data_IF_181440782630
#
_entry.id   IF_181440782630
#
_cell.length_a   1.000
_cell.length_b   1.000
_cell.length_c   1.000
_cell.angle_alpha   90.00
_cell.angle_beta   90.00
_cell.angle_gamma   90.00
#
_symmetry.space_group_name_H-M   'P 1'
#
loop_
_entity.id
_entity.type
_entity.pdbx_description
1 polymer ?
#
# COMPACT_ATOMS: atom_id res chain seq x y z
N UNK A 1 5.39 -28.99 -17.76
CA UNK A 1 6.77 -28.99 -18.51
C UNK A 1 7.28 -29.78 -19.14
N UNK A 2 7.72 -30.53 -20.68
CA UNK A 2 8.38 -31.03 -21.09
C UNK A 2 10.23 -31.48 -20.45
N UNK A 3 10.44 -32.61 -20.58
CA UNK A 3 11.41 -33.05 -20.03
C UNK A 3 13.03 -32.39 -21.04
N UNK A 4 12.73 -32.32 -21.64
CA UNK A 4 14.06 -31.34 -23.01
C UNK A 4 13.71 -30.03 -22.82
N UNK A 5 12.27 -29.79 -22.30
CA UNK A 5 12.74 -28.01 -22.05
C UNK A 5 13.24 -27.88 -20.76
N UNK A 6 12.67 -28.54 -19.65
CA UNK A 6 13.45 -28.78 -18.59
C UNK A 6 15.16 -28.76 -18.20
N UNK A 7 15.75 -29.56 -19.60
CA UNK A 7 17.32 -29.66 -19.86
C UNK A 7 17.65 -28.36 -20.55
N UNK A 8 16.86 -28.07 -21.33
CA UNK A 8 17.44 -26.69 -21.98
C UNK A 8 17.02 -25.45 -21.40
N UNK A 9 16.29 -25.59 -20.80
CA UNK A 9 16.75 -24.27 -19.57
C UNK A 9 17.82 -24.60 -18.57
N UNK A 10 18.71 -25.13 -18.49
CA UNK A 10 19.94 -25.46 -17.91
C UNK A 10 20.93 -24.63 -18.39
N UNK A 11 21.70 -23.54 -16.87
CA UNK A 11 22.57 -23.13 -17.29
C UNK A 11 22.77 -21.75 -18.34
N UNK A 12 21.44 -21.40 -18.75
CA UNK A 12 20.90 -20.33 -19.17
C UNK A 12 21.06 -19.23 -18.22
N UNK A 13 21.41 -17.83 -18.84
CA UNK A 13 21.79 -16.59 -18.15
C UNK A 13 20.23 -15.22 -18.11
N UNK A 14 20.13 -14.52 -17.76
CA UNK A 14 18.78 -13.67 -17.86
C UNK A 14 19.69 -12.74 -18.72
N UNK A 15 18.12 -12.85 -19.61
CA UNK A 15 18.16 -12.09 -21.02
C UNK A 15 18.89 -13.09 -22.20
N UNK A 16 19.21 -14.47 -21.87
CA UNK A 16 19.78 -15.04 -22.93
C UNK A 16 18.42 -15.66 -24.00
N UNK A 17 18.56 -15.05 -24.91
CA UNK A 17 17.58 -16.13 -26.29
C UNK A 17 18.20 -17.49 -26.82
N UNK A 18 17.73 -18.71 -26.54
CA UNK A 18 18.08 -19.64 -27.22
C UNK A 18 17.00 -20.44 -27.88
N UNK A 19 17.36 -20.97 -29.49
CA UNK A 19 16.72 -21.43 -30.07
C UNK A 19 16.58 -23.44 -30.09
N UNK A 20 16.18 -23.88 -29.29
CA UNK A 20 16.19 -25.36 -28.65
C UNK A 20 15.25 -26.01 -29.63
N UNK A 21 15.83 -27.42 -29.99
CA UNK A 21 15.20 -29.04 -31.18
C UNK A 21 15.09 -29.38 -30.10
N UNK A 22 13.86 -29.91 -29.84
CA UNK A 22 13.45 -30.76 -28.90
C UNK A 22 12.97 -32.05 -29.82
N UNK A 23 13.74 -33.79 -29.63
CA UNK A 23 12.82 -34.62 -30.15
C UNK A 23 12.18 -35.33 -29.54
N UNK A 24 11.46 -36.00 -29.78
CA UNK A 24 10.19 -36.47 -29.58
C UNK A 24 10.22 -37.49 -28.58
N UNK A 25 11.26 -38.34 -28.10
CA UNK A 25 11.33 -38.70 -26.61
C UNK A 25 11.75 -37.85 -25.52
N UNK A 26 12.40 -36.48 -25.81
CA UNK A 26 12.23 -35.82 -24.74
C UNK A 26 10.85 -34.21 -24.54
N UNK A 27 9.93 -35.04 -25.59
CA UNK A 27 8.74 -33.84 -25.68
C UNK A 27 7.47 -34.70 -25.40
N UNK A 28 6.78 -34.93 -26.27
CA UNK A 28 5.91 -36.18 -26.19
C UNK A 28 5.35 -37.12 -26.78
N UNK A 29 6.62 -37.90 -26.97
CA UNK A 29 6.73 -39.10 -27.24
C UNK A 29 6.04 -39.77 -28.70
N UNK A 30 5.85 -40.92 -28.95
CA UNK A 30 5.40 -41.77 -30.03
C UNK A 30 3.52 -41.15 -30.01
N UNK A 31 3.09 -40.55 -29.03
CA UNK A 31 1.47 -40.63 -28.65
C UNK A 31 1.20 -39.32 -28.74
N UNK A 32 1.77 -38.58 -28.92
CA UNK A 32 1.80 -36.87 -29.04
C UNK A 32 0.50 -36.15 -28.33
N UNK A 33 -0.10 -35.47 -28.39
CA UNK A 33 -0.86 -34.47 -27.99
C UNK A 33 -2.30 -33.89 -28.41
N UNK A 34 -3.49 -34.71 -28.37
CA UNK A 34 -4.61 -34.53 -28.72
C UNK A 34 -4.30 -34.37 -30.51
N UNK A 35 -4.91 -33.17 -30.63
CA UNK A 35 -5.05 -33.29 -32.39
C UNK A 35 -4.03 -31.78 -32.23
N UNK A 36 -3.33 -31.62 -31.17
CA UNK A 36 -2.48 -30.06 -31.07
C UNK A 36 -0.97 -30.79 -31.97
N UNK A 37 -0.70 -31.43 -31.41
CA UNK A 37 0.92 -32.34 -31.72
C UNK A 37 0.70 -33.77 -31.87
N UNK A 38 1.36 -34.05 -33.14
CA UNK A 38 1.38 -35.33 -33.63
C UNK A 38 2.20 -36.15 -32.92
N UNK A 39 1.66 -37.19 -32.69
CA UNK A 39 3.12 -38.23 -32.57
C UNK A 39 4.09 -38.60 -33.40
N UNK A 40 5.45 -38.52 -32.45
CA UNK A 40 6.72 -38.34 -33.13
C UNK A 40 7.20 -36.75 -33.86
N UNK A 41 6.55 -36.08 -33.03
CA UNK A 41 7.31 -34.38 -33.87
C UNK A 41 8.24 -34.25 -33.40
N UNK A 42 9.03 -33.41 -33.95
CA UNK A 42 9.80 -32.67 -33.32
C UNK A 42 9.77 -31.02 -33.27
N UNK A 43 9.92 -30.88 -31.88
CA UNK A 43 9.53 -29.38 -31.18
C UNK A 43 10.93 -28.49 -31.54
N UNK A 44 10.29 -27.08 -31.94
CA UNK A 44 11.26 -26.29 -31.63
C UNK A 44 10.86 -24.87 -31.03
N UNK A 45 11.87 -24.65 -30.29
CA UNK A 45 11.19 -23.60 -29.19
C UNK A 45 11.96 -22.66 -29.52
N UNK A 46 11.68 -20.97 -29.48
CA UNK A 46 12.59 -19.94 -29.54
C UNK A 46 12.39 -19.58 -27.58
N UNK A 47 13.15 -19.58 -27.21
CA UNK A 47 13.20 -19.02 -25.98
C UNK A 47 13.73 -18.05 -25.46
N UNK A 48 13.36 -17.34 -24.39
CA UNK A 48 14.04 -15.48 -24.44
C UNK A 48 13.64 -16.11 -22.71
N UNK A 49 14.93 -15.85 -21.92
CA UNK A 49 15.07 -15.57 -20.49
C UNK A 49 14.63 -14.26 -20.00
N UNK A 50 13.56 -14.34 -19.58
CA UNK A 50 13.79 -12.39 -18.71
C UNK A 50 13.84 -12.40 -17.36
N UNK A 51 13.94 -13.76 -16.52
CA UNK A 51 14.23 -13.36 -15.36
C UNK A 51 14.25 -14.72 -14.68
N UNK A 52 14.67 -14.76 -13.96
CA UNK A 52 14.81 -16.02 -13.00
C UNK A 52 13.79 -15.74 -11.18
N UNK A 53 12.93 -16.34 -11.42
CA UNK A 53 12.45 -16.25 -9.59
C UNK A 53 13.14 -16.71 -8.81
N UNK A 54 13.47 -16.40 -7.63
CA UNK A 54 14.21 -17.20 -6.21
C UNK A 54 12.66 -16.81 -5.11
N UNK A 55 12.24 -17.35 -4.54
CA UNK A 55 11.57 -17.26 -3.24
C UNK A 55 12.10 -16.55 -1.94
N UNK A 56 13.36 -16.46 -2.22
CA UNK A 56 13.88 -15.76 -1.60
C UNK A 56 14.50 -14.28 -1.62
N UNK A 57 14.28 -13.77 -3.09
CA UNK A 57 14.08 -12.56 -3.77
C UNK A 57 13.07 -11.45 -3.08
N UNK A 58 14.14 -10.45 -2.47
CA UNK A 58 13.31 -9.28 -1.96
C UNK A 58 12.48 -8.42 -2.95
N UNK A 59 12.04 -7.37 -2.81
CA UNK A 59 11.24 -6.78 -3.50
C UNK A 59 12.50 -5.16 -3.63
N UNK A 60 12.80 -5.39 -4.73
CA UNK A 60 13.94 -4.38 -5.60
C UNK A 60 13.67 -2.59 -5.33
N UNK A 61 14.18 -2.19 -4.64
CA UNK A 61 13.80 -0.57 -4.90
C UNK A 61 15.11 0.39 -5.48
N UNK A 62 14.49 0.85 -6.19
CA UNK A 62 15.69 1.73 -6.66
C UNK A 62 15.06 3.43 -6.97
N UNK A 63 15.54 4.11 -6.03
CA UNK A 63 15.33 5.80 -6.28
C UNK A 63 15.62 6.55 -7.62
N UNK A 64 14.48 6.88 -7.99
CA UNK A 64 14.80 7.36 -9.74
C UNK A 64 15.15 8.53 -9.37
N UNK A 65 14.64 9.36 -8.50
CA UNK A 65 14.57 10.62 -8.17
C UNK A 65 13.98 11.05 -6.90
N UNK A 66 14.88 11.80 -5.86
CA UNK A 66 14.65 12.41 -4.57
C UNK A 66 14.75 13.53 -4.44
N UNK A 67 13.55 14.28 -3.64
CA UNK A 67 12.92 15.79 -3.62
C UNK A 67 14.53 16.55 -2.62
N UNK A 68 14.97 17.70 -2.95
CA UNK A 68 15.61 18.52 -2.35
C UNK A 68 15.44 18.10 -1.02
N UNK A 69 14.07 18.57 -0.57
CA UNK A 69 13.99 18.59 1.24
C UNK A 69 12.98 17.78 1.17
N UNK A 70 13.09 16.34 2.28
CA UNK A 70 12.17 15.52 2.72
C UNK A 70 11.98 15.47 3.95
N UNK A 71 11.44 16.57 4.63
CA UNK A 71 11.00 16.31 6.22
C UNK A 71 10.17 15.17 6.69
N UNK A 72 9.67 14.92 5.74
CA UNK A 72 8.41 13.91 6.83
C UNK A 72 8.31 12.93 4.86
N UNK A 73 8.62 11.27 5.29
CA UNK A 73 8.84 10.41 5.01
C UNK A 73 7.30 9.19 5.57
N UNK A 74 6.72 8.63 4.26
CA UNK A 74 5.72 7.43 4.20
C UNK A 74 5.82 6.64 5.20
N UNK A 75 4.78 6.15 6.26
CA UNK A 75 5.02 5.17 7.08
C UNK A 75 3.76 4.64 7.61
N UNK A 76 3.74 3.67 8.25
CA UNK A 76 2.37 3.35 9.04
C UNK A 76 1.21 4.02 9.00
N UNK A 77 -0.03 3.53 8.44
CA UNK A 77 -0.99 4.40 8.59
C UNK A 77 -1.59 5.60 7.70
N UNK A 78 -0.29 6.12 7.23
CA UNK A 78 0.02 7.31 6.82
C UNK A 78 -0.93 6.96 5.35
N UNK A 79 -2.08 8.16 4.70
CA UNK A 79 -2.84 8.19 4.11
C UNK A 79 -2.04 8.65 2.70
N UNK A 80 -1.20 8.18 1.76
CA UNK A 80 -0.74 8.55 0.38
C UNK A 80 -1.66 8.79 -0.88
N UNK A 81 -1.69 9.42 -1.63
CA UNK A 81 -1.92 9.88 -2.97
C UNK A 81 -0.67 9.47 -3.65
N UNK A 82 -0.86 8.55 -4.78
CA UNK A 82 0.62 8.33 -5.41
C UNK A 82 0.15 8.07 -7.14
N UNK A 83 1.03 8.52 -8.56
CA UNK A 83 1.07 7.69 -9.33
C UNK A 83 1.89 6.49 -9.86
N UNK A 84 0.88 5.33 -10.51
CA UNK A 84 1.77 4.30 -11.48
C UNK A 84 2.12 4.10 -12.80
N UNK A 85 3.05 3.67 -12.73
CA UNK A 85 3.42 2.90 -14.08
C UNK A 85 3.29 1.17 -13.44
N UNK A 86 2.60 -0.11 -14.22
CA UNK A 86 3.00 -1.55 -14.12
C UNK A 86 3.17 -2.41 -14.94
N UNK A 87 4.49 -2.54 -15.54
CA UNK A 87 4.78 -3.35 -16.48
C UNK A 87 5.35 -4.78 -16.46
N UNK A 88 5.50 -5.55 -17.53
CA UNK A 88 6.20 -6.78 -17.31
C UNK A 88 7.74 -6.46 -17.11
N UNK A 89 8.27 -6.98 -17.03
CA UNK A 89 10.04 -6.99 -16.99
C UNK A 89 10.24 -6.71 -18.46
N UNK A 90 9.78 -7.68 -19.98
CA UNK A 90 9.82 -7.22 -20.94
C UNK A 90 9.51 -5.80 -21.61
N UNK A 91 8.98 -5.07 -20.62
CA UNK A 91 8.23 -3.69 -21.28
C UNK A 91 6.81 -3.76 -21.31
N UNK A 92 6.17 -4.92 -21.31
CA UNK A 92 4.55 -4.68 -21.98
C UNK A 92 3.74 -4.20 -20.66
N UNK A 93 3.19 -2.81 -20.80
CA UNK A 93 2.40 -2.32 -19.67
C UNK A 93 1.00 -3.38 -19.15
N UNK A 94 0.78 -3.52 -17.98
CA UNK A 94 -0.58 -4.14 -17.81
C UNK A 94 -1.32 -2.79 -16.99
N UNK A 95 -0.94 -2.16 -16.64
CA UNK A 95 -1.71 -0.98 -15.35
C UNK A 95 -0.92 0.51 -15.41
N UNK A 96 -1.39 1.15 -15.70
CA UNK A 96 -1.26 2.65 -15.16
C UNK A 96 -1.94 3.62 -14.90
N UNK A 97 -1.96 4.21 -13.40
CA UNK A 97 -2.86 4.95 -13.01
C UNK A 97 -3.44 6.86 -13.65
N UNK A 98 -2.66 6.69 -14.55
CA UNK A 98 -3.18 7.92 -16.13
C UNK A 98 -4.15 7.35 -16.43
N UNK A 99 -4.65 5.69 -16.72
CA UNK A 99 -6.17 5.54 -16.95
C UNK A 99 -7.12 6.21 -16.05
N UNK A 100 -7.20 6.92 -14.94
CA UNK A 100 -7.95 7.58 -14.07
C UNK A 100 -8.03 8.56 -14.30
N UNK A 101 -8.93 9.32 -14.05
CA UNK A 101 -8.87 11.44 -13.28
C UNK A 101 -8.26 11.24 -12.23
N UNK A 102 -8.16 10.84 -11.45
CA UNK A 102 -7.43 10.80 -10.27
C UNK A 102 -6.03 10.03 -10.00
N UNK A 103 -5.04 10.75 -9.23
CA UNK A 103 -4.25 9.86 -8.76
C UNK A 103 -4.84 8.28 -7.07
N UNK A 104 -3.82 7.35 -7.64
CA UNK A 104 -4.12 6.68 -6.84
C UNK A 104 -4.22 6.95 -5.26
N UNK A 105 -4.98 6.46 -4.38
CA UNK A 105 -5.05 6.90 -3.10
C UNK A 105 -5.01 5.06 -2.58
N UNK A 106 -3.78 5.17 -1.65
CA UNK A 106 -3.84 4.08 -0.21
C UNK A 106 -3.76 4.42 1.27
N UNK A 107 -4.31 3.87 2.50
CA UNK A 107 -3.47 3.77 3.54
C UNK A 107 -2.39 2.69 3.83
N UNK A 108 -1.50 3.40 4.05
CA UNK A 108 -0.15 2.35 3.92
C UNK A 108 -0.55 1.36 5.51
N UNK A 109 0.19 -0.42 5.43
CA UNK A 109 -0.50 -1.04 6.42
C UNK A 109 -1.97 -1.75 6.85
N UNK A 110 -2.70 -1.09 5.71
CA UNK A 110 -4.17 -1.63 5.83
C UNK A 110 -4.14 -2.52 4.75
N UNK A 111 -3.64 -3.46 4.32
CA UNK A 111 -3.54 -4.22 2.96
C UNK A 111 -3.95 -3.99 2.16
N UNK A 112 -4.71 -2.93 1.36
CA UNK A 112 -5.07 -2.84 0.45
C UNK A 112 -4.59 -2.79 -1.10
N UNK A 113 -2.94 -2.81 -1.21
CA UNK A 113 -2.28 -2.99 -2.43
C UNK A 113 -1.75 -4.63 -1.95
N UNK A 114 -1.16 -4.82 -3.00
CA UNK A 114 0.21 -5.73 -2.90
C UNK A 114 1.04 -5.81 -2.29
N UNK A 115 1.70 -7.16 -1.41
CA UNK A 115 2.54 -6.50 -0.39
C UNK A 115 4.16 -5.82 -0.77
N UNK A 116 4.50 -6.10 -1.95
CA UNK A 116 5.66 -5.63 -2.91
C UNK A 116 5.51 -4.24 -3.38
N UNK A 117 4.16 -3.74 -3.35
CA UNK A 117 3.79 -2.19 -3.79
C UNK A 117 3.70 -1.59 -2.52
N UNK A 118 3.32 -2.14 -1.46
CA UNK A 118 3.02 -1.29 -0.10
C UNK A 118 4.72 -1.21 0.48
N UNK A 119 5.43 -2.14 0.29
CA UNK A 119 6.67 -2.39 0.59
C UNK A 119 7.67 -0.81 -0.03
N UNK A 120 7.37 -1.00 -1.55
CA UNK A 120 8.00 0.48 -2.67
C UNK A 120 7.29 1.48 -2.21
N UNK A 121 6.38 1.84 -1.73
CA UNK A 121 5.72 2.91 -1.34
C UNK A 121 5.98 3.53 0.33
N UNK A 122 6.84 2.67 1.12
CA UNK A 122 7.14 3.12 2.47
C UNK A 122 8.23 4.16 2.66
N UNK A 123 8.42 4.88 3.08
CA UNK A 123 9.54 5.72 3.23
C UNK A 123 9.69 6.82 2.17
N UNK A 124 8.66 7.37 1.34
CA UNK A 124 8.75 7.58 0.23
C UNK A 124 8.36 9.30 1.25
N UNK A 125 8.96 10.29 0.01
CA UNK A 125 8.83 11.99 0.78
C UNK A 125 8.25 12.48 -0.98
N UNK A 126 6.97 13.48 -0.48
CA UNK A 126 6.55 13.92 -1.93
C UNK A 126 6.92 14.36 -2.85
N UNK A 127 7.14 13.91 -3.58
CA UNK A 127 7.42 14.27 -5.03
C UNK A 127 8.70 13.01 -5.30
N UNK A 128 9.18 12.02 -4.74
CA UNK A 128 10.25 11.21 -4.75
C UNK A 128 9.56 9.70 -6.08
N UNK A 129 10.14 9.72 -6.60
CA UNK A 129 10.20 8.56 -7.90
C UNK A 129 11.38 7.29 -7.88
N UNK A 130 10.05 6.36 -7.80
CA UNK A 130 11.26 4.73 -7.70
C UNK A 130 10.90 4.09 -8.27
N UNK A 131 11.83 3.55 -8.96
CA UNK A 131 11.31 1.99 -9.70
C UNK A 131 11.45 0.86 -8.45
N UNK A 132 10.51 -0.14 -8.71
CA UNK A 132 10.01 -1.24 -7.74
C UNK A 132 9.80 -2.48 -8.37
N UNK A 133 10.95 -3.19 -8.28
CA UNK A 133 10.94 -5.02 -8.81
C UNK A 133 10.16 -5.44 -7.85
N UNK A 134 8.95 -6.15 -8.06
CA UNK A 134 7.91 -7.24 -7.52
C UNK A 134 8.18 -8.55 -8.01
N UNK A 135 8.98 -9.58 -7.18
CA UNK A 135 8.66 -11.04 -7.81
C UNK A 135 7.09 -11.46 -7.00
N UNK A 136 7.06 -12.43 -7.94
CA UNK A 136 5.76 -12.97 -8.03
C UNK A 136 5.23 -13.28 -6.66
N UNK A 137 5.76 -13.81 -5.35
CA UNK A 137 5.52 -13.90 -4.05
C UNK A 137 4.94 -12.58 -3.23
N UNK A 138 5.74 -11.61 -3.79
CA UNK A 138 5.25 -10.46 -3.23
C UNK A 138 3.97 -9.63 -3.77
N UNK A 139 3.51 -10.39 -5.22
CA UNK A 139 2.54 -9.78 -6.43
C UNK A 139 1.22 -10.82 -5.61
N UNK A 140 1.27 -11.33 -7.14
CA UNK A 140 -0.13 -12.46 -7.52
C UNK A 140 0.40 -13.62 -7.28
N UNK A 141 1.88 -14.15 -7.19
CA UNK A 141 2.10 -15.52 -7.10
C UNK A 141 1.87 -16.22 -8.36
N UNK A 142 1.97 -17.80 -8.14
CA UNK A 142 2.04 -18.82 -9.04
C UNK A 142 1.06 -18.72 -10.36
N UNK A 143 -0.45 -18.43 -9.58
CA UNK A 143 -1.66 -18.37 -10.33
C UNK A 143 -1.71 -17.11 -11.02
N UNK A 144 -1.33 -15.84 -10.74
CA UNK A 144 -1.50 -14.41 -11.26
C UNK A 144 -2.68 -14.05 -10.95
N UNK A 145 -3.35 -12.74 -11.89
CA UNK A 145 -4.63 -11.76 -11.31
C UNK A 145 -5.27 -11.78 -12.61
N UNK A 146 -6.24 -11.02 -12.65
CA UNK A 146 -6.56 -10.77 -13.85
C UNK A 146 -6.02 -9.65 -14.81
N UNK A 147 -5.34 -9.86 -16.23
CA UNK A 147 -4.49 -9.28 -16.88
C UNK A 147 -2.97 -9.03 -16.36
N UNK A 148 -2.79 -9.93 -15.24
CA UNK A 148 -1.50 -10.57 -14.68
C UNK A 148 -0.83 -12.19 -14.53
N UNK A 149 -0.03 -12.37 -15.83
CA UNK A 149 0.16 -13.89 -15.60
C UNK A 149 1.22 -14.19 -14.61
N UNK A 150 0.78 -15.77 -14.25
CA UNK A 150 1.12 -16.36 -13.29
C UNK A 150 2.89 -16.48 -13.48
N UNK A 151 3.08 -16.34 -12.03
CA UNK A 151 4.46 -15.74 -11.82
C UNK A 151 4.94 -14.73 -12.11
N UNK A 152 4.60 -13.91 -12.58
CA UNK A 152 5.14 -12.55 -13.26
C UNK A 152 5.43 -12.07 -11.95
N UNK A 153 6.64 -11.08 -12.56
CA UNK A 153 7.77 -10.16 -12.46
C UNK A 153 6.92 -9.20 -12.26
N UNK A 154 6.48 -7.83 -11.50
CA UNK A 154 6.37 -6.90 -11.63
C UNK A 154 6.94 -5.60 -11.70
N UNK A 155 7.19 -4.59 -12.87
CA UNK A 155 8.29 -3.07 -12.88
C UNK A 155 6.79 -2.65 -12.39
N UNK A 156 7.36 -1.97 -11.30
CA UNK A 156 6.47 -0.53 -11.10
C UNK A 156 7.29 0.75 -10.81
N UNK A 157 6.88 1.89 -11.72
CA UNK A 157 7.26 3.06 -11.58
C UNK A 157 6.56 4.27 -10.62
N UNK A 158 6.43 4.54 -9.73
CA UNK A 158 6.13 5.10 -8.76
C UNK A 158 6.30 6.87 -8.40
N UNK A 159 5.60 7.38 -7.97
CA UNK A 159 5.61 8.86 -7.92
C UNK A 159 4.59 9.17 -6.45
N UNK A 160 5.55 9.94 -5.91
CA UNK A 160 4.29 10.18 -4.54
C UNK A 160 4.10 11.36 -4.54
N UNK A 161 2.63 11.46 -4.90
CA UNK A 161 1.97 13.14 -5.07
C UNK A 161 1.72 13.77 -3.69
N UNK A 162 1.11 13.11 -2.62
CA UNK A 162 0.41 13.81 -1.38
C UNK A 162 0.54 12.85 -0.48
N UNK A 163 1.00 12.98 1.06
CA UNK A 163 1.03 12.69 1.85
C UNK A 163 0.34 13.24 3.21
N UNK A 164 -0.15 12.22 4.05
CA UNK A 164 -1.08 12.73 5.17
C UNK A 164 -0.75 11.77 6.09
N UNK A 165 -0.53 12.33 7.26
CA UNK A 165 0.25 11.57 8.34
C UNK A 165 -1.52 10.71 9.02
N UNK A 166 -1.26 9.26 9.58
CA UNK A 166 -2.13 8.68 9.76
C UNK A 166 -2.30 8.49 11.43
N UNK A 167 -3.30 8.11 11.88
CA UNK A 167 -3.06 7.86 13.11
C UNK A 167 -2.90 6.52 14.01
N UNK A 168 -2.56 6.02 14.60
CA UNK A 168 -2.60 4.41 15.12
C UNK A 168 -3.46 3.88 15.32
N UNK A 169 -3.45 2.42 14.82
CA UNK A 169 -4.16 1.65 14.44
C UNK A 169 -5.12 1.84 15.59
N UNK A 170 -6.72 1.76 15.33
CA UNK A 170 -8.03 1.93 16.29
C UNK A 170 -8.20 3.62 16.60
N UNK A 171 -7.17 4.47 16.42
CA UNK A 171 -7.56 5.90 16.77
C UNK A 171 -8.27 6.83 15.82
N UNK A 172 -9.01 7.78 16.10
CA UNK A 172 -9.83 8.59 15.21
C UNK A 172 -9.25 9.79 15.30
N UNK A 173 -8.11 10.19 16.48
CA UNK A 173 -7.85 11.63 17.06
C UNK A 173 -6.33 11.27 17.61
N UNK A 174 -5.64 12.02 17.48
CA UNK A 174 -4.25 12.08 18.42
C UNK A 174 -4.23 13.33 19.14
N UNK A 175 -3.44 13.76 19.82
CA UNK A 175 -3.32 14.93 20.17
C UNK A 175 -1.02 15.16 19.89
N UNK A 176 -0.68 16.45 19.07
CA UNK A 176 0.05 16.67 18.63
C UNK A 176 1.11 17.09 19.76
N UNK A 177 0.18 18.38 20.70
CA UNK A 177 0.93 18.71 21.71
C UNK A 177 0.11 18.92 23.04
N UNK A 178 0.71 19.77 24.51
CA UNK A 178 -0.67 19.57 25.22
C UNK A 178 -1.76 19.65 25.22
N UNK A 179 -2.61 18.35 25.81
CA UNK A 179 -3.65 18.32 25.84
C UNK A 179 -4.22 19.69 26.91
N UNK A 180 -5.72 20.20 26.97
CA UNK A 180 -5.47 21.08 27.78
C UNK A 180 -6.42 20.29 28.59
N UNK A 181 -5.84 20.81 30.00
CA UNK A 181 -6.19 20.57 31.50
C UNK A 181 -6.61 21.28 32.42
N UNK A 182 -7.91 21.24 32.76
CA UNK A 182 -8.89 20.67 32.54
C UNK A 182 -9.01 20.19 31.17
N UNK A 183 -9.76 19.35 30.43
CA UNK A 183 -10.08 19.08 29.07
C UNK A 183 -11.24 19.00 28.85
N UNK A 184 -12.27 19.05 29.85
CA UNK A 184 -13.65 19.16 30.40
C UNK A 184 -14.37 20.69 29.80
N UNK A 185 -13.44 21.85 30.50
CA UNK A 185 -13.65 23.07 30.86
C UNK A 185 -12.97 23.38 29.36
N UNK A 186 -11.78 23.07 28.69
CA UNK A 186 -11.71 23.51 27.03
C UNK A 186 -12.64 23.12 26.33
N UNK A 187 -13.38 22.45 26.57
CA UNK A 187 -14.41 21.35 25.20
C UNK A 187 -15.69 22.38 25.73
N UNK A 188 -15.90 22.72 26.62
CA UNK A 188 -17.19 23.37 27.20
C UNK A 188 -17.32 25.04 26.77
N UNK A 189 -17.17 25.12 25.51
CA UNK A 189 -17.05 26.45 24.86
C UNK A 189 -17.77 27.92 26.08
N UNK A 190 -18.84 27.22 26.68
CA UNK A 190 -20.18 28.14 26.90
C UNK A 190 -20.38 28.42 28.82
N UNK A 191 -19.34 27.07 29.09
CA UNK A 191 -19.34 26.81 30.50
C UNK A 191 -20.61 26.78 31.19
N UNK A 192 -21.85 26.14 30.59
CA UNK A 192 -22.89 25.40 31.27
C UNK A 192 -22.79 24.04 31.75
N UNK A 193 -21.44 23.37 31.53
CA UNK A 193 -21.35 21.90 31.91
C UNK A 193 -21.96 21.19 31.33
N UNK A 194 -22.39 21.40 29.56
CA UNK A 194 -22.82 20.03 28.84
C UNK A 194 -21.68 20.72 27.92
N UNK A 195 -21.42 19.70 26.94
CA UNK A 195 -20.87 19.79 25.85
C UNK A 195 -21.29 18.82 24.41
N UNK A 196 -22.34 19.66 24.22
CA UNK A 196 -23.21 19.14 22.85
C UNK A 196 -22.08 19.06 21.82
N UNK A 197 -22.49 17.94 20.47
CA UNK A 197 -21.93 17.96 19.28
C UNK A 197 -20.97 19.16 18.48
N UNK A 198 -22.54 19.96 18.44
CA UNK A 198 -21.35 21.62 17.89
C UNK A 198 -20.27 22.15 18.52
N UNK A 199 -20.05 22.12 20.14
CA UNK A 199 -19.41 22.87 20.96
C UNK A 199 -18.01 21.44 20.49
N UNK A 200 -18.23 20.45 20.63
CA UNK A 200 -17.17 19.31 20.65
C UNK A 200 -16.60 19.07 19.19
N UNK A 201 -17.23 19.20 18.11
CA UNK A 201 -16.97 19.47 16.77
C UNK A 201 -15.92 20.74 16.44
N UNK A 202 -16.66 21.95 16.99
CA UNK A 202 -15.70 23.44 16.82
C UNK A 202 -14.38 22.91 17.58
N UNK A 203 -14.32 22.37 18.50
CA UNK A 203 -13.07 22.41 19.06
C UNK A 203 -12.27 21.40 18.47
N UNK A 204 -13.06 20.18 18.43
CA UNK A 204 -11.42 19.42 17.72
C UNK A 204 -11.26 19.77 16.59
N UNK A 205 -12.07 20.29 15.38
CA UNK A 205 -12.07 21.11 14.33
C UNK A 205 -10.62 22.47 14.44
N UNK A 206 -10.72 23.22 15.69
CA UNK A 206 -9.97 24.31 16.41
C UNK A 206 -8.80 23.78 16.59
N UNK A 207 -8.72 22.47 17.27
CA UNK A 207 -6.80 21.94 17.26
C UNK A 207 -6.78 21.09 16.21
N UNK A 208 -7.38 20.86 15.21
CA UNK A 208 -6.35 20.34 13.71
C UNK A 208 -5.83 21.34 13.41
N UNK A 209 -6.81 22.42 12.99
CA UNK A 209 -6.57 23.80 12.53
C UNK A 209 -5.33 24.13 12.97
N UNK A 210 -5.23 24.58 14.77
CA UNK A 210 -3.97 25.12 15.23
C UNK A 210 -2.55 24.38 14.64
N UNK A 211 -2.58 22.71 14.33
CA UNK A 211 -1.73 21.72 14.95
C UNK A 211 -1.28 20.92 15.74
N UNK A 212 -2.14 21.44 16.60
CA UNK A 212 -2.52 20.81 18.15
C UNK A 212 -3.35 18.69 17.90
N UNK A 213 -3.55 18.73 16.95
CA UNK A 213 -3.98 17.41 16.77
C UNK A 213 -4.36 16.70 15.44
N UNK A 214 -4.65 16.09 15.08
CA UNK A 214 -4.73 15.20 13.70
C UNK A 214 -5.88 13.87 13.75
N UNK A 215 -6.77 14.28 12.93
CA UNK A 215 -8.13 12.87 12.57
C UNK A 215 -7.02 12.24 11.83
N UNK A 216 -7.77 10.91 11.90
CA UNK A 216 -7.44 9.58 10.93
C UNK A 216 -7.89 10.53 9.12
N UNK A 217 -7.08 10.29 8.76
CA UNK A 217 -6.65 10.55 6.93
C UNK A 217 -7.76 9.23 6.47
N UNK A 218 -8.56 10.12 5.49
CA UNK A 218 -9.73 9.32 4.04
C UNK A 218 -10.44 9.23 4.83
N UNK A 219 -11.31 9.40 6.07
CA UNK A 219 -12.47 9.38 6.41
C UNK A 219 -13.13 10.68 6.25
N UNK A 220 -14.18 10.86 6.15
CA UNK A 220 -14.91 11.86 6.55
C UNK A 220 -15.24 12.68 7.97
N UNK A 221 -14.36 13.77 7.67
CA UNK A 221 -14.31 14.87 8.84
C UNK A 221 -15.25 14.71 9.90
N UNK A 222 -16.36 15.00 9.37
CA UNK A 222 -17.76 14.99 10.24
C UNK A 222 -18.03 13.69 10.57
N UNK A 223 -18.31 12.67 10.25
CA UNK A 223 -18.28 11.93 10.55
C UNK A 223 -17.25 11.06 11.43
N UNK A 224 -16.44 10.92 11.57
CA UNK A 224 -15.08 10.70 12.75
C UNK A 224 -15.15 11.79 13.68
N UNK A 225 -15.68 12.89 13.54
CA UNK A 225 -16.11 13.72 14.68
C UNK A 225 -17.08 13.30 15.57
N UNK A 226 -18.04 13.01 15.07
CA UNK A 226 -19.35 12.18 15.50
C UNK A 226 -19.10 10.79 15.61
N UNK A 227 -18.51 10.16 15.35
CA UNK A 227 -18.18 8.58 16.03
C UNK A 227 -17.45 9.27 17.29
N UNK A 228 -16.20 9.79 17.39
CA UNK A 228 -15.62 10.63 18.39
C UNK A 228 -16.78 11.04 19.42
N UNK A 229 -17.89 11.52 19.26
CA UNK A 229 -18.96 12.01 20.47
C UNK A 229 -19.47 11.25 20.81
N UNK A 230 -20.07 10.14 19.82
CA UNK A 230 -21.04 9.18 20.14
C UNK A 230 -19.89 8.43 21.21
N UNK A 231 -19.21 7.84 21.07
CA UNK A 231 -18.40 7.25 21.87
C UNK A 231 -18.26 8.14 23.23
N UNK A 232 -18.16 8.59 23.89
CA UNK A 232 -18.03 9.97 24.74
C UNK A 232 -19.03 9.96 25.64
N UNK A 233 -20.73 10.25 24.37
CA UNK A 233 -22.03 9.97 25.26
C UNK A 233 -22.74 8.54 25.24
N UNK A 234 -22.44 8.62 26.75
CA UNK A 234 -22.38 6.99 27.13
C UNK A 234 -24.19 6.85 27.13
N UNK A 235 -24.81 7.67 27.49
CA UNK A 235 -26.38 7.63 27.83
C UNK A 235 -26.71 8.09 26.86
N UNK A 236 -26.32 8.27 25.87
CA UNK A 236 -27.04 8.82 24.38
C UNK A 236 -27.79 9.74 24.59
N UNK A 237 -27.44 10.95 25.77
CA UNK A 237 -28.82 12.27 25.67
C UNK A 237 -28.47 13.30 24.84
N UNK A 238 -27.11 13.21 23.85
CA UNK A 238 -27.07 14.28 22.67
C UNK A 238 -25.82 15.17 23.73
N UNK A 239 -25.55 15.03 24.60
CA UNK A 239 -24.27 15.79 25.22
C UNK A 239 -23.18 15.06 26.30
N UNK A 240 -22.14 15.58 26.35
CA UNK A 240 -21.36 14.76 27.34
C UNK A 240 -20.90 15.59 28.57
N UNK A 241 -21.34 15.40 29.48
CA UNK A 241 -20.88 15.94 30.78
C UNK A 241 -19.47 15.10 31.25
N UNK A 242 -18.80 15.86 32.76
CA UNK A 242 -17.49 15.74 33.31
C UNK A 242 -17.27 14.59 33.51
N UNK A 243 -18.03 13.65 34.37
CA UNK A 243 -18.32 12.76 34.51
C UNK A 243 -18.37 11.40 33.84
N UNK A 244 -18.30 11.74 31.79
CA UNK A 244 -18.36 11.30 30.73
C UNK A 244 -17.23 10.89 30.36
N UNK A 245 -16.83 11.96 30.53
CA UNK A 245 -15.28 12.16 29.69
C UNK A 245 -14.16 11.21 29.79
N UNK A 246 -13.92 10.18 29.10
CA UNK A 246 -12.52 9.45 29.47
C UNK A 246 -11.20 9.81 28.08
N UNK A 247 -10.46 9.94 28.41
CA UNK A 247 -9.16 9.87 28.04
C UNK A 247 -8.24 8.79 28.00
N UNK A 248 -8.21 8.48 26.56
CA UNK A 248 -6.81 7.17 26.72
C UNK A 248 -5.83 7.59 26.81
N UNK A 249 -5.00 7.77 27.91
CA UNK A 249 -3.72 8.98 27.91
C UNK A 249 -2.24 7.82 27.29
N UNK A 250 -2.58 6.55 27.52
CA UNK A 250 -0.96 5.65 27.70
C UNK A 250 -0.62 5.81 26.40
N UNK A 251 -1.80 5.37 25.17
CA UNK A 251 -1.12 5.79 23.82
C UNK A 251 -0.88 6.57 22.73
N UNK A 252 -0.99 8.03 23.45
CA UNK A 252 -1.45 9.55 23.45
C UNK A 252 0.58 9.77 22.99
N UNK A 253 0.27 9.48 24.40
CA UNK A 253 2.27 9.64 25.01
C UNK A 253 2.97 9.10 24.08
N UNK A 254 2.49 7.81 23.42
CA UNK A 254 3.61 7.15 22.72
C UNK A 254 3.49 8.37 21.06
N UNK A 255 2.61 8.19 20.85
CA UNK A 255 2.72 8.63 19.54
C UNK A 255 3.62 9.74 19.37
N UNK A 256 3.56 10.80 20.92
CA UNK A 256 4.25 12.16 21.01
C UNK A 256 5.59 11.86 20.91
N UNK A 257 6.11 10.87 21.25
CA UNK A 257 7.64 9.99 21.45
C UNK A 257 8.58 10.20 20.40
N UNK A 258 7.79 9.30 19.06
CA UNK A 258 8.03 8.70 18.00
C UNK A 258 7.63 9.71 16.75
N UNK A 259 7.06 11.28 17.33
CA UNK A 259 7.14 12.11 16.05
C UNK A 259 7.85 13.43 16.55
N UNK A 260 8.54 13.43 17.93
CA UNK A 260 9.77 14.59 18.12
C UNK A 260 11.24 14.24 17.88
#
# INVERSE_FOLDING_TARGET
VIRGMDKALQGLCTGEKRRVVIPPHLAYGEGGVGNLIPGSAVLVFDIHVIDFHNPKDPVEIRITHKPRECNTASGADDLIRYRYNCSLMDGTLLYSSDQYDSPSVTTLGANKVILGLEEGLKGMCVGERREVVIPPHWAHGENGAAGVPGSAVLLFELELMELQKGVPEGFMFVWLGDIPDPLFNALDLNGDKEVPLGEFSEFIRLQVKEGKGRLQPGVDVDSVIKNMFDDQDRNKDGRIVEDELKIKDEETEQVRRDEL
#
